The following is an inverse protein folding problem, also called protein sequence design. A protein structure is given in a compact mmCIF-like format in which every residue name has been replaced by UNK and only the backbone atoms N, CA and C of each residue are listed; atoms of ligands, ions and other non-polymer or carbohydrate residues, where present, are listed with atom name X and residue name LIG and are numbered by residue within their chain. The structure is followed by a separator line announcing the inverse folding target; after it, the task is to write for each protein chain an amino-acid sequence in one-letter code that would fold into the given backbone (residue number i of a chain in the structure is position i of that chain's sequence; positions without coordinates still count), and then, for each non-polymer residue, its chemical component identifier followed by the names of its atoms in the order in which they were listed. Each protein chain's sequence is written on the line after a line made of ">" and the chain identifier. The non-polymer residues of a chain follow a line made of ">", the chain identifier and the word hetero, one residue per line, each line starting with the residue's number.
data_IF_791045674715
#
_entry.id   IF_791045674715
#
_cell.length_a   1.000
_cell.length_b   1.000
_cell.length_c   1.000
_cell.angle_alpha   90.00
_cell.angle_beta   90.00
_cell.angle_gamma   90.00
#
_symmetry.space_group_name_H-M   'P 1'
#
loop_
_entity.id
_entity.type
_entity.pdbx_description
1 polymer ?
#
# COMPACT_ATOMS: atom_id res chain seq x y z
N UNK A 1 -6.39 15.06 -0.65
CA UNK A 1 -5.11 13.80 -0.61
C UNK A 1 -5.85 12.61 -0.75
N UNK A 2 -5.57 11.79 -0.77
CA UNK A 2 -6.50 10.00 -0.79
C UNK A 2 -5.23 9.48 -0.18
N UNK A 3 -5.75 8.48 0.67
CA UNK A 3 -4.53 7.40 0.80
C UNK A 3 -5.82 5.87 0.65
N UNK A 4 -5.25 5.39 -0.42
CA UNK A 4 -5.60 3.97 -0.75
C UNK A 4 -4.97 2.89 -0.69
N UNK A 5 -5.37 1.56 0.34
CA UNK A 5 -4.40 0.65 0.58
C UNK A 5 -5.09 -0.57 0.67
N UNK A 6 -4.14 -1.92 0.55
CA UNK A 6 -4.58 -3.14 0.58
C UNK A 6 -4.20 -3.37 1.65
N UNK A 7 -5.01 -4.36 2.56
CA UNK A 7 -4.70 -4.90 4.14
C UNK A 7 -5.02 -6.21 4.09
N UNK A 8 -4.36 -6.88 4.41
CA UNK A 8 -4.73 -8.66 4.79
C UNK A 8 -4.19 -9.06 6.32
N UNK A 9 -4.69 -10.30 6.77
CA UNK A 9 -3.65 -10.77 8.07
C UNK A 9 -4.13 -9.67 9.35
N UNK A 10 -3.03 -8.98 10.05
CA UNK A 10 -2.70 -8.76 11.32
C UNK A 10 -2.95 -7.20 10.89
N UNK A 11 -4.25 -6.60 9.81
CA UNK A 11 -3.80 -5.05 9.46
C UNK A 11 -3.17 -4.38 9.72
N UNK A 12 -1.84 -4.68 9.75
CA UNK A 12 -0.47 -3.31 9.66
C UNK A 12 -0.68 -2.57 8.82
N UNK A 13 -0.65 -2.55 7.14
CA UNK A 13 -1.00 -1.87 6.62
C UNK A 13 -2.44 -0.87 6.56
N UNK A 14 -3.06 -1.52 7.28
CA UNK A 14 -4.18 -0.83 7.32
C UNK A 14 -4.14 0.30 8.51
N UNK A 15 -3.21 -0.02 9.78
CA UNK A 15 -3.28 0.60 10.86
C UNK A 15 -2.23 1.87 10.49
N UNK A 16 -1.05 1.60 9.78
CA UNK A 16 -0.81 2.58 9.02
C UNK A 16 -1.34 3.89 8.19
N UNK A 17 -2.15 2.83 7.17
CA UNK A 17 -2.92 3.86 6.17
C UNK A 17 -3.86 4.72 7.16
N UNK A 18 -4.63 4.48 8.00
CA UNK A 18 -5.40 4.94 8.83
C UNK A 18 -4.99 6.53 9.41
N UNK A 19 -3.46 5.66 10.50
CA UNK A 19 -3.11 7.21 10.74
C UNK A 19 -2.69 8.15 9.86
N UNK A 20 -2.10 7.46 8.99
CA UNK A 20 -1.49 8.76 7.64
C UNK A 20 -2.86 9.47 7.32
N UNK A 21 -3.49 8.85 6.84
CA UNK A 21 -4.92 9.63 6.79
C UNK A 21 -5.68 10.70 7.86
N UNK A 22 -5.58 9.90 9.20
CA UNK A 22 -6.32 10.84 10.42
C UNK A 22 -5.34 12.01 10.56
N UNK A 23 -4.01 12.17 10.70
CA UNK A 23 -3.26 12.94 11.06
C UNK A 23 -2.98 14.03 9.99
N UNK A 24 -3.12 13.61 8.63
CA UNK A 24 -2.98 14.76 7.26
C UNK A 24 -4.54 15.07 6.83
N UNK A 25 -5.61 14.67 7.66
CA UNK A 25 -7.09 15.18 7.26
C UNK A 25 -7.36 14.30 5.77
N UNK A 26 -6.53 13.55 5.65
CA UNK A 26 -7.01 12.82 3.72
C UNK A 26 -8.29 12.13 3.74
N UNK A 27 -8.80 11.84 2.77
CA UNK A 27 -9.86 10.69 2.24
C UNK A 27 -9.04 9.49 2.49
N UNK A 28 -9.92 8.16 2.59
CA UNK A 28 -8.89 6.73 2.78
C UNK A 28 -9.83 5.91 2.36
N UNK A 29 -9.64 4.92 1.42
CA UNK A 29 -10.27 3.98 0.58
C UNK A 29 -9.10 2.57 0.23
N UNK A 30 -10.10 1.47 0.83
CA UNK A 30 -9.39 0.04 0.80
C UNK A 30 -9.76 -0.73 -0.41
N UNK A 31 -8.76 -1.13 -1.00
CA UNK A 31 -8.78 -2.38 -1.84
C UNK A 31 -9.39 -3.10 -1.68
N UNK A 32 -10.72 -3.74 -2.44
CA UNK A 32 -10.80 -5.28 -2.10
C UNK A 32 -11.02 -6.09 -3.24
N UNK A 33 -10.18 -7.34 -3.14
CA UNK A 33 -10.66 -8.38 -3.98
C UNK A 33 -12.21 -8.89 -4.56
N UNK A 34 -12.58 -9.10 -5.53
CA UNK A 34 -13.78 -9.24 -5.81
C UNK A 34 -14.14 -10.96 -5.16
N UNK A 35 -13.15 -11.48 -5.54
CA UNK A 35 -12.79 -12.75 -4.69
C UNK A 35 -12.13 -12.69 -3.55
N UNK A 36 -12.85 -12.99 -2.20
CA UNK A 36 -12.33 -12.80 -1.02
C UNK A 36 -10.68 -13.99 -0.92
N UNK A 37 -9.52 -13.71 -0.45
CA UNK A 37 -8.79 -14.80 0.26
C UNK A 37 -9.28 -15.52 1.06
N UNK A 38 -9.25 -17.40 0.24
CA UNK A 38 -10.03 -18.04 1.57
C UNK A 38 -9.19 -19.11 2.35
N UNK A 39 -9.47 -19.79 3.40
CA UNK A 39 -8.73 -20.57 3.70
C UNK A 39 -7.90 -20.29 4.70
N UNK A 40 -6.58 -21.27 5.62
CA UNK A 40 -5.66 -20.82 6.73
C UNK A 40 -4.79 -19.77 6.24
N UNK A 41 -3.75 -19.30 7.10
CA UNK A 41 -3.02 -18.52 6.66
C UNK A 41 -2.05 -19.30 5.66
N UNK A 42 -2.16 -19.97 6.05
CA UNK A 42 -1.05 -21.13 5.04
C UNK A 42 -1.50 -21.38 3.68
N UNK A 43 -2.46 -21.45 3.29
CA UNK A 43 -3.84 -21.96 2.54
C UNK A 43 -3.26 -20.15 1.42
N UNK A 44 -3.54 -19.29 2.31
CA UNK A 44 -3.03 -17.77 1.78
C UNK A 44 -1.95 -17.51 1.02
N UNK A 45 -0.66 -17.68 1.63
CA UNK A 45 0.17 -17.62 1.59
C UNK A 45 1.00 -18.43 0.45
N UNK A 46 0.82 -19.43 0.24
CA UNK A 46 0.52 -20.76 -0.64
C UNK A 46 0.07 -20.13 -2.21
N UNK A 47 -1.44 -19.22 -1.66
CA UNK A 47 -2.03 -18.67 -3.33
C UNK A 47 -1.01 -17.83 -3.63
N UNK A 48 -1.02 -16.76 -2.55
CA UNK A 48 -0.12 -15.88 -2.88
C UNK A 48 1.41 -15.68 -4.01
N UNK A 49 2.27 -17.00 -3.27
CA UNK A 49 3.06 -17.19 -3.63
C UNK A 49 3.11 -16.95 -5.33
N UNK A 50 1.84 -18.37 -5.82
CA UNK A 50 1.52 -18.61 -6.51
C UNK A 50 1.04 -17.40 -7.97
N UNK A 51 0.17 -16.50 -7.26
CA UNK A 51 0.22 -15.28 -7.88
C UNK A 51 1.04 -13.93 -8.48
N UNK A 52 2.26 -14.12 -6.90
CA UNK A 52 3.09 -13.25 -7.29
C UNK A 52 3.93 -14.06 -8.74
N UNK A 53 4.68 -15.09 -8.44
CA UNK A 53 5.31 -16.02 -9.64
C UNK A 53 4.92 -15.53 -11.50
N UNK A 54 2.94 -15.59 -11.03
CA UNK A 54 2.35 -15.60 -12.35
C UNK A 54 1.91 -14.44 -13.27
N UNK A 55 2.58 -13.54 -11.85
CA UNK A 55 2.21 -11.54 -12.35
C UNK A 55 0.77 -11.75 -12.05
N UNK A 56 -0.15 -12.41 -11.17
CA UNK A 56 -1.51 -12.37 -11.44
C UNK A 56 -2.16 -10.81 -11.02
N UNK A 57 -3.34 -10.71 -11.99
CA UNK A 57 -3.80 -9.27 -11.50
C UNK A 57 -5.47 -9.69 -11.25
N UNK A 58 -5.56 -10.09 -9.74
CA UNK A 58 -6.93 -10.54 -9.25
C UNK A 58 -7.86 -8.99 -9.39
N UNK A 59 -9.19 -9.87 -10.14
CA UNK A 59 -10.30 -7.96 -9.76
C UNK A 59 -10.57 -8.08 -8.55
N UNK A 60 -10.30 -6.93 -8.54
CA UNK A 60 -10.65 -5.58 -7.44
C UNK A 60 -12.12 -4.83 -7.47
N UNK A 61 -13.05 -4.36 -6.31
CA UNK A 61 -14.05 -3.92 -6.37
C UNK A 61 -14.02 -2.20 -6.67
N UNK A 62 -14.69 -1.52 -7.77
CA UNK A 62 -14.21 -0.05 -7.73
C UNK A 62 -14.09 0.65 -6.47
N UNK A 63 -13.64 1.46 -6.42
CA UNK A 63 -13.02 2.20 -5.14
C UNK A 63 -14.65 2.98 -4.83
N UNK A 64 -15.14 3.31 -3.39
CA UNK A 64 -15.82 4.65 -3.19
C UNK A 64 -16.05 5.90 -3.77
N UNK A 65 -14.84 6.43 -4.23
CA UNK A 65 -14.13 7.53 -4.42
C UNK A 65 -13.18 7.84 -6.28
N UNK A 66 -13.32 8.90 -6.75
CA UNK A 66 -12.92 9.35 -7.73
C UNK A 66 -11.54 9.81 -7.93
N UNK A 67 -10.74 8.73 -8.61
CA UNK A 67 -9.06 9.49 -8.29
C UNK A 67 -8.85 10.60 -9.01
N UNK A 68 -10.11 11.30 -10.24
CA UNK A 68 -9.51 12.02 -10.39
C UNK A 68 -10.15 13.45 -9.66
N UNK A 69 -10.60 13.52 -9.09
CA UNK A 69 -10.25 14.56 -7.58
C UNK A 69 -9.85 14.60 -6.16
N UNK A 70 -8.43 14.48 -7.00
CA UNK A 70 -7.06 13.94 -5.64
C UNK A 70 -5.57 14.44 -7.20
N UNK A 71 -4.73 15.37 -6.11
CA UNK A 71 -3.50 15.80 -6.86
C UNK A 71 -2.59 14.89 -6.12
N UNK A 72 -2.58 14.64 -5.05
CA UNK A 72 -2.04 13.16 -4.01
C UNK A 72 -2.80 12.17 -3.69
N UNK A 73 -1.73 11.34 -3.61
CA UNK A 73 -2.29 9.83 -3.55
C UNK A 73 -1.16 9.05 -3.21
N UNK A 74 -1.59 8.44 -1.76
CA UNK A 74 -0.33 7.51 -1.16
C UNK A 74 -1.44 5.91 -1.71
N UNK A 75 -0.59 5.21 -1.13
CA UNK A 75 -0.82 3.73 -1.82
C UNK A 75 -0.13 2.70 -0.85
N UNK A 76 -0.72 2.41 -0.36
CA UNK A 76 0.10 1.08 0.91
C UNK A 76 -0.08 -0.06 0.49
N UNK A 77 0.60 -1.08 0.46
CA UNK A 77 0.71 -1.95 0.02
C UNK A 77 1.45 -3.01 1.52
N UNK A 78 0.58 -4.20 2.03
CA UNK A 78 1.66 -5.05 2.85
C UNK A 78 2.98 -5.75 0.95
N UNK A 79 4.24 -6.52 2.17
CA UNK A 79 4.94 -7.10 1.27
C UNK A 79 4.16 -8.63 1.19
N UNK A 80 3.94 -9.16 -0.41
CA UNK A 80 3.57 -10.68 -0.47
C UNK A 80 4.81 -11.05 -1.44
N UNK A 81 5.45 -11.98 -0.86
CA UNK A 81 6.95 -12.73 -1.50
C UNK A 81 7.84 -11.73 -2.72
N UNK A 82 8.15 -10.54 -1.22
CA UNK A 82 9.16 -9.94 -2.08
C UNK A 82 8.96 -8.58 -2.72
N UNK A 83 7.37 -8.65 -3.00
CA UNK A 83 7.24 -7.74 -3.67
C UNK A 83 5.58 -7.06 -3.02
N UNK A 84 4.90 -6.04 -3.75
CA UNK A 84 3.71 -5.94 -3.62
C UNK A 84 2.71 -6.81 -3.64
N UNK A 85 1.39 -6.75 -2.71
CA UNK A 85 0.17 -7.44 -3.15
C UNK A 85 -0.22 -7.39 -4.27
N UNK A 86 -0.96 -8.45 -4.99
CA UNK A 86 -1.26 -8.25 -6.22
C UNK A 86 -2.69 -7.78 -6.75
N UNK A 87 -3.43 -7.40 -5.18
CA UNK A 87 -4.68 -6.68 -5.90
C UNK A 87 -3.81 -5.32 -5.77
N UNK A 88 -3.00 -4.51 -5.28
CA UNK A 88 -2.20 -3.25 -5.50
C UNK A 88 -1.80 -3.29 -6.71
N UNK A 89 -0.91 -4.21 -7.72
CA UNK A 89 -0.96 -4.54 -8.87
C UNK A 89 -1.36 -4.77 -9.82
N UNK A 90 -3.12 -4.88 -9.31
CA UNK A 90 -4.26 -4.51 -10.25
C UNK A 90 -4.42 -3.44 -9.80
N UNK A 91 -4.59 -2.36 -9.28
CA UNK A 91 -5.14 -1.00 -8.96
C UNK A 91 -4.25 -0.05 -9.49
N UNK A 92 -2.88 -0.30 -9.17
CA UNK A 92 -1.75 0.45 -10.37
C UNK A 92 -1.93 0.64 -11.75
N UNK A 93 -1.95 -0.72 -12.35
CA UNK A 93 -2.09 -0.59 -13.51
C UNK A 93 -2.92 -0.47 -14.30
N UNK A 94 -4.34 -0.34 -13.61
CA UNK A 94 -5.40 -0.65 -14.11
C UNK A 94 -6.09 1.04 -14.09
N UNK A 95 -5.44 2.11 -13.43
CA UNK A 95 -5.02 3.61 -13.10
C UNK A 95 -4.45 4.30 -13.83
N UNK A 96 -4.54 5.20 -13.99
CA UNK A 96 -4.01 6.56 -14.49
C UNK A 96 -3.49 7.72 -13.52
N UNK A 97 -2.23 7.72 -12.71
CA UNK A 97 -1.98 8.53 -12.32
C UNK A 97 -0.84 9.84 -12.57
N UNK A 98 -1.24 9.75 -14.23
CA UNK A 98 -0.41 11.13 -14.73
C UNK A 98 -1.23 12.51 -14.27
N UNK A 99 0.21 13.40 -13.87
CA UNK A 99 0.28 14.67 -13.12
C UNK A 99 -0.34 14.60 -11.29
N UNK A 100 -0.12 13.31 -10.95
CA UNK A 100 -0.72 13.34 -9.10
C UNK A 100 1.01 12.57 -8.88
N UNK A 101 0.79 13.48 -7.75
CA UNK A 101 2.01 13.23 -7.18
C UNK A 101 1.36 11.53 -6.29
N UNK A 102 2.30 10.68 -6.13
CA UNK A 102 2.30 8.87 -5.97
C UNK A 102 2.87 9.21 -4.68
N UNK A 103 2.55 8.45 -3.33
CA UNK A 103 3.43 8.33 -2.15
C UNK A 103 3.19 6.97 -1.79
N UNK A 104 4.05 6.10 -2.19
CA UNK A 104 4.20 4.46 -2.28
C UNK A 104 4.61 3.93 -0.64
N UNK A 105 4.12 3.68 0.21
CA UNK A 105 4.51 2.98 0.89
C UNK A 105 3.81 1.43 1.73
N UNK A 106 4.87 0.76 2.48
CA UNK A 106 4.60 -0.63 2.53
C UNK A 106 4.95 -1.04 3.79
N UNK A 107 4.49 -2.40 3.97
CA UNK A 107 4.80 -2.72 5.48
C UNK A 107 5.07 -4.25 5.15
N UNK A 108 6.31 -4.42 6.01
CA UNK A 108 6.76 -5.82 5.83
C UNK A 108 7.35 -6.18 7.36
N UNK A 109 7.94 -7.73 7.66
CA UNK A 109 8.24 -8.48 8.84
C UNK A 109 9.48 -8.33 8.51
N UNK A 110 10.50 -7.30 8.15
CA UNK A 110 11.62 -7.68 7.97
C UNK A 110 12.35 -8.30 6.47
N UNK A 111 11.97 -8.50 6.04
CA UNK A 111 11.58 -8.40 4.36
C UNK A 111 11.18 -7.80 3.50
N UNK A 112 11.83 -6.51 3.06
CA UNK A 112 11.06 -5.43 2.37
C UNK A 112 11.28 -5.72 0.83
N UNK A 113 11.95 -6.57 0.39
CA UNK A 113 12.35 -7.16 -0.84
C UNK A 113 12.27 -5.60 -1.77
N UNK A 114 11.38 -6.09 -2.88
CA UNK A 114 11.37 -4.72 -4.15
C UNK A 114 10.13 -4.26 -4.65
N UNK A 115 9.42 -4.21 -2.98
CA UNK A 115 8.31 -3.48 -3.22
C UNK A 115 7.70 -1.98 -4.00
N UNK A 116 8.59 -1.29 -3.50
CA UNK A 116 8.88 0.16 -3.45
C UNK A 116 9.04 0.47 -4.87
N UNK A 117 10.07 -0.40 -5.21
CA UNK A 117 10.50 -0.08 -6.92
C UNK A 117 9.68 -1.06 -7.91
N UNK A 118 9.14 -1.90 -7.15
CA UNK A 118 7.98 -2.44 -8.25
C UNK A 118 7.22 -1.83 -9.03
N UNK A 119 6.24 -1.28 -7.38
CA UNK A 119 5.32 -0.11 -7.29
C UNK A 119 5.57 0.81 -8.35
N UNK A 120 6.50 1.55 -8.30
CA UNK A 120 7.07 2.82 -9.40
C UNK A 120 6.53 1.99 -10.47
N UNK A 121 7.46 0.91 -11.16
CA UNK A 121 7.84 0.75 -12.45
C UNK A 121 6.05 -0.02 -13.18
N UNK A 122 5.68 -0.38 -12.35
CA UNK A 122 3.81 -0.74 -12.61
C UNK A 122 2.88 0.29 -12.33
N UNK A 123 3.29 1.94 -11.57
CA UNK A 123 2.53 2.73 -11.98
C UNK A 123 2.52 3.57 -12.93
N UNK A 124 1.51 3.81 -13.80
CA UNK A 124 1.21 5.18 -14.54
C UNK A 124 0.85 6.60 -13.82
N UNK A 125 2.41 6.49 -13.77
CA UNK A 125 2.74 8.23 -13.04
C UNK A 125 3.75 8.71 -13.24
N UNK A 126 4.55 9.70 -12.99
CA UNK A 126 5.72 10.30 -12.73
C UNK A 126 6.48 10.64 -11.87
N UNK A 127 5.66 11.14 -11.05
CA UNK A 127 6.22 12.08 -9.56
C UNK A 127 5.60 11.25 -8.58
N UNK A 128 6.90 10.76 -7.88
CA UNK A 128 7.09 10.16 -6.55
C UNK A 128 7.77 11.20 -5.51
N UNK A 129 6.96 10.65 -4.02
CA UNK A 129 7.44 11.94 -2.60
C UNK A 129 7.33 10.73 -1.73
N UNK A 130 8.18 11.01 -1.03
CA UNK A 130 7.71 10.41 0.54
C UNK A 130 7.99 8.44 0.52
N UNK A 131 8.46 8.15 -0.42
CA UNK A 131 8.41 6.52 -0.04
C UNK A 131 8.83 6.40 1.13
N UNK A 132 7.99 4.96 1.87
CA UNK A 132 7.80 4.38 3.57
C UNK A 132 7.73 3.21 3.42
N UNK A 133 8.91 2.66 3.80
CA UNK A 133 9.16 0.84 4.33
C UNK A 133 8.89 0.65 5.55
N UNK A 134 7.81 0.62 6.47
CA UNK A 134 7.35 0.59 7.47
C UNK A 134 7.71 -1.33 7.95
N UNK A 135 8.47 -1.02 9.10
CA UNK A 135 8.79 -3.28 9.67
C UNK A 135 7.87 -3.01 10.52
N UNK A 136 7.33 -4.33 10.69
CA UNK A 136 6.68 -4.98 11.83
C UNK A 136 7.39 -6.04 12.37
N UNK A 137 6.98 -6.71 13.74
CA UNK A 137 7.69 -8.08 13.66
C UNK A 137 7.45 -9.22 12.66
N UNK A 138 9.02 -10.01 12.88
CA UNK A 138 8.99 -11.08 12.12
C UNK A 138 8.43 -12.36 12.20
N UNK A 139 7.73 -12.51 13.26
CA UNK A 139 6.51 -12.95 13.27
C UNK A 139 5.32 -13.15 12.83
N UNK A 140 5.32 -12.16 11.66
CA UNK A 140 3.71 -12.69 11.09
C UNK A 140 2.72 -11.28 12.40
N UNK A 141 2.92 -10.95 13.28
CA UNK A 141 2.21 -10.14 14.61
C UNK A 141 2.07 -8.56 13.82
N UNK A 142 1.45 -7.81 15.11
CA UNK A 142 1.17 -6.51 14.79
C UNK A 142 2.37 -5.69 15.73
N UNK A 143 3.31 -6.05 16.19
CA UNK A 143 4.49 -5.02 16.84
C UNK A 143 5.47 -4.60 15.73
N UNK A 144 4.77 -3.31 15.81
CA UNK A 144 6.35 -2.52 15.11
C UNK A 144 7.29 -2.14 15.84
N UNK A 145 7.96 -2.35 14.53
CA UNK A 145 9.49 -2.25 14.77
C UNK A 145 10.18 -0.86 14.39
N UNK A 146 9.51 -0.30 12.96
CA UNK A 146 10.13 0.78 12.86
C UNK A 146 9.63 2.13 14.25
N UNK A 147 10.55 2.86 14.07
CA UNK A 147 10.10 3.65 15.36
C UNK A 147 9.11 4.74 15.19
N UNK A 148 8.29 5.10 16.35
CA UNK A 148 6.88 5.97 16.16
C UNK A 148 7.80 7.55 15.35
N UNK A 149 8.60 7.68 16.14
CA UNK A 149 9.11 9.19 15.80
C UNK A 149 9.34 9.18 14.38
N UNK A 150 10.38 7.69 13.50
CA UNK A 150 10.23 7.73 12.08
C UNK A 150 8.66 8.16 11.44
N UNK A 151 7.88 7.30 11.76
CA UNK A 151 6.52 7.09 11.21
C UNK A 151 6.21 9.20 11.25
N UNK A 152 6.14 9.56 12.64
CA UNK A 152 5.54 10.72 12.61
C UNK A 152 6.31 11.42 11.51
N UNK A 153 7.75 11.75 11.87
CA UNK A 153 8.80 12.72 10.91
C UNK A 153 7.87 12.54 9.46
N UNK A 154 7.87 11.32 8.29
CA UNK A 154 7.14 10.98 7.38
C UNK A 154 6.22 11.43 6.77
N UNK A 155 4.95 11.63 8.09
CA UNK A 155 3.92 12.39 7.63
C UNK A 155 3.69 13.89 8.06
N UNK A 156 4.72 14.03 8.52
CA UNK A 156 5.00 15.88 8.55
C UNK A 156 5.79 15.95 7.15
N UNK A 157 6.45 15.02 6.75
CA UNK A 157 7.32 15.58 5.60
C UNK A 157 5.93 15.41 4.13
N UNK A 158 5.16 14.23 4.69
CA UNK A 158 3.91 14.53 3.37
C UNK A 158 2.60 15.54 3.74
N UNK A 159 2.74 16.37 5.25
CA UNK A 159 2.05 17.73 5.46
C UNK A 159 2.23 18.14 4.51
N UNK A 160 4.02 18.64 4.62
CA UNK A 160 4.58 19.68 3.85
C UNK A 160 4.28 19.53 2.60
N UNK A 161 4.20 18.55 1.88
CA UNK A 161 4.10 18.44 0.06
C UNK A 161 2.26 18.69 -0.08
N UNK A 162 1.36 18.24 0.97
CA UNK A 162 0.06 18.75 0.87
C UNK A 162 -0.04 21.00 0.97
N UNK A 163 1.15 20.95 1.61
CA UNK A 163 0.63 22.46 1.83
C UNK A 163 1.87 23.32 0.15
N UNK A 164 2.05 22.89 -0.64
CA UNK A 164 3.00 22.97 -2.35
C UNK A 164 1.80 23.48 -2.76
#
# INVERSE_FOLDING_TARGET
>A
MLVVYYSWSNGNTQKIAEQLADETGADIARIETTEPYRGSHEDVVEQGKKEVEAGFMPRINPLSVNLADYDVIAIGTPTWWYTMAPAVLTFLTTNDFTGKTVIPFMTNGGWPGHVIKDMKENCKGDTFAHEMQIQFDSNGKDHLETSEDVITEWIEQVKVELNK
#
